data_IF_165443473607
#
_entry.id   IF_165443473607
#
_cell.length_a   1.000
_cell.length_b   1.000
_cell.length_c   1.000
_cell.angle_alpha   90.00
_cell.angle_beta   90.00
_cell.angle_gamma   90.00
#
_symmetry.space_group_name_H-M   'P 1'
#
loop_
_entity.id
_entity.type
_entity.pdbx_description
1 polymer ?
#
# COMPACT_ATOMS: atom_id res chain seq x y z
N UNK A 1 -2.28 10.37 35.40
CA UNK A 1 -2.62 9.64 34.06
C UNK A 1 -0.86 8.95 33.66
N UNK A 2 -0.48 8.33 33.17
CA UNK A 2 0.28 7.28 32.73
C UNK A 2 0.42 7.63 31.41
N UNK A 3 1.70 8.21 30.66
CA UNK A 3 1.29 8.33 29.11
C UNK A 3 1.21 7.22 28.60
N UNK A 4 0.26 7.02 27.28
CA UNK A 4 -0.10 6.01 26.49
C UNK A 4 1.31 5.68 25.55
N UNK A 5 1.21 4.29 25.69
CA UNK A 5 2.45 3.47 24.85
C UNK A 5 1.11 3.15 23.56
N UNK A 6 2.13 3.48 22.28
CA UNK A 6 1.48 3.08 21.28
C UNK A 6 2.72 1.76 20.71
N UNK A 7 2.40 0.57 20.44
CA UNK A 7 3.08 -0.12 19.74
C UNK A 7 3.34 -0.34 18.27
N UNK A 8 4.51 0.07 17.75
CA UNK A 8 4.36 0.42 16.10
C UNK A 8 5.16 -0.89 15.69
N UNK A 9 4.80 -2.00 14.85
CA UNK A 9 5.39 -3.06 14.21
C UNK A 9 5.96 -2.93 12.77
N UNK A 10 6.80 -3.52 12.68
CA UNK A 10 7.30 -2.73 11.52
C UNK A 10 7.95 -1.42 10.97
N UNK A 11 8.44 -0.65 12.19
CA UNK A 11 9.02 0.60 12.48
C UNK A 11 10.18 1.03 11.63
N UNK A 12 10.90 0.25 10.70
CA UNK A 12 12.10 0.49 10.26
C UNK A 12 11.56 0.67 8.75
N UNK A 13 12.15 1.38 7.87
CA UNK A 13 11.47 2.09 6.77
C UNK A 13 12.15 1.50 5.47
N UNK A 14 12.04 0.57 4.24
CA UNK A 14 13.04 0.01 3.10
C UNK A 14 12.28 1.39 1.85
N UNK A 15 12.12 2.18 1.89
CA UNK A 15 11.63 2.95 1.17
C UNK A 15 11.28 4.39 1.55
N UNK A 16 11.36 5.51 0.87
CA UNK A 16 11.23 6.83 1.37
C UNK A 16 9.91 7.09 1.49
N UNK A 17 9.02 6.61 1.02
CA UNK A 17 7.21 6.66 1.51
C UNK A 17 7.02 5.81 2.68
N UNK A 18 7.52 4.98 2.91
CA UNK A 18 7.48 4.01 4.49
C UNK A 18 8.19 4.73 5.48
N UNK A 19 9.19 5.72 5.46
CA UNK A 19 9.77 6.45 5.70
C UNK A 19 9.18 7.34 6.58
N UNK A 20 8.01 8.44 5.40
CA UNK A 20 7.21 9.36 5.15
C UNK A 20 6.20 9.00 6.76
N UNK A 21 5.31 7.78 6.27
CA UNK A 21 4.41 7.25 7.35
C UNK A 21 5.13 7.12 8.58
N UNK A 22 6.59 6.77 8.81
CA UNK A 22 6.66 6.97 10.54
C UNK A 22 6.43 7.99 11.09
N UNK A 23 7.25 9.01 10.19
CA UNK A 23 7.83 10.67 9.95
C UNK A 23 6.11 10.87 10.98
N UNK A 24 5.43 10.71 9.90
CA UNK A 24 4.01 11.43 10.27
C UNK A 24 3.03 10.49 11.37
N UNK A 25 3.27 8.99 11.25
CA UNK A 25 2.93 8.87 12.60
C UNK A 25 3.57 9.10 14.08
N UNK A 26 4.49 9.44 14.07
CA UNK A 26 5.72 10.08 14.95
C UNK A 26 5.41 11.47 15.18
N UNK A 27 4.95 12.12 14.48
CA UNK A 27 4.76 13.26 14.38
C UNK A 27 3.38 13.76 15.20
N UNK A 28 1.92 12.35 14.70
CA UNK A 28 1.25 13.00 14.85
C UNK A 28 0.78 12.31 16.43
N UNK A 29 1.35 11.09 16.81
CA UNK A 29 1.42 10.77 17.97
C UNK A 29 1.99 11.35 19.22
N UNK A 30 2.91 12.33 19.32
CA UNK A 30 4.00 13.14 20.00
C UNK A 30 2.94 14.08 20.49
N UNK A 31 2.26 14.45 19.31
CA UNK A 31 1.07 15.79 19.48
C UNK A 31 0.06 15.69 20.53
N UNK A 32 -0.31 14.13 20.51
CA UNK A 32 -1.21 13.73 21.57
C UNK A 32 -0.52 13.31 23.13
N UNK A 33 0.49 13.24 23.06
CA UNK A 33 0.97 12.83 24.26
C UNK A 33 1.17 11.28 24.15
N UNK A 34 1.77 10.71 23.30
CA UNK A 34 1.51 9.40 23.00
C UNK A 34 3.09 8.84 23.04
N UNK A 35 3.69 8.39 23.45
CA UNK A 35 5.07 7.40 24.08
C UNK A 35 4.83 6.32 22.61
N UNK A 36 5.73 5.96 21.67
CA UNK A 36 6.26 5.22 20.64
C UNK A 36 7.15 3.99 21.38
N UNK A 37 7.02 2.98 21.30
CA UNK A 37 7.69 1.89 21.53
C UNK A 37 7.38 1.42 19.82
N UNK A 38 8.49 1.09 18.91
CA UNK A 38 9.20 0.34 18.06
C UNK A 38 9.61 -0.92 17.91
N UNK A 39 8.96 -1.87 17.13
CA UNK A 39 9.39 -3.24 16.89
C UNK A 39 9.73 -3.52 15.44
N UNK A 40 10.61 -4.50 15.50
CA UNK A 40 11.38 -5.00 14.18
C UNK A 40 12.01 -6.14 14.50
N UNK A 41 12.37 -6.73 13.03
CA UNK A 41 13.61 -7.75 13.23
C UNK A 41 15.00 -7.20 13.93
N UNK A 42 15.41 -8.13 14.46
CA UNK A 42 17.40 -7.90 15.02
C UNK A 42 17.82 -6.95 13.57
N UNK A 43 17.33 -8.47 12.29
CA UNK A 43 18.19 -7.70 11.42
C UNK A 43 17.69 -6.10 10.54
N UNK A 44 16.69 -5.82 10.43
CA UNK A 44 15.99 -4.90 9.90
C UNK A 44 16.39 -3.52 10.95
N UNK A 45 16.52 -4.16 12.29
CA UNK A 45 17.02 -2.84 13.60
C UNK A 45 18.05 -2.34 12.95
N UNK A 46 19.19 -3.79 12.79
CA UNK A 46 20.75 -2.96 12.47
C UNK A 46 20.80 -2.74 10.80
N UNK A 47 20.03 -2.72 9.78
CA UNK A 47 20.11 -1.79 8.64
C UNK A 47 19.24 -0.52 9.03
N UNK A 48 18.45 -0.12 10.01
CA UNK A 48 18.06 1.22 9.86
C UNK A 48 18.82 2.54 9.25
N UNK A 49 18.68 3.22 8.96
CA UNK A 49 19.33 4.34 8.79
C UNK A 49 19.42 5.31 9.61
N UNK A 50 20.53 6.12 9.73
CA UNK A 50 20.91 7.28 10.94
C UNK A 50 19.64 8.05 10.82
N UNK A 51 19.23 8.09 12.28
CA UNK A 51 17.82 8.84 12.52
C UNK A 51 16.89 8.28 12.46
N UNK A 52 16.39 6.69 12.06
CA UNK A 52 14.99 6.37 11.66
C UNK A 52 14.92 6.11 13.33
N UNK A 53 15.52 5.18 13.65
CA UNK A 53 15.27 4.56 14.94
C UNK A 53 14.79 5.83 16.15
N UNK A 54 15.27 6.78 15.80
CA UNK A 54 14.74 7.89 16.64
C UNK A 54 13.06 8.51 16.34
N UNK A 55 12.82 7.85 15.17
CA UNK A 55 11.30 8.75 15.32
C UNK A 55 10.60 7.67 16.29
N UNK A 56 10.85 6.93 16.88
CA UNK A 56 10.23 5.93 18.05
C UNK A 56 11.04 6.53 19.31
N UNK A 57 10.32 6.44 20.39
CA UNK A 57 11.07 6.32 22.03
C UNK A 57 11.86 5.83 22.44
N UNK A 58 11.41 4.13 22.64
CA UNK A 58 12.02 2.56 22.36
C UNK A 58 12.08 2.05 20.88
N UNK A 59 12.90 1.31 21.26
CA UNK A 59 12.89 -0.03 20.42
C UNK A 59 12.90 -1.26 20.75
N UNK A 60 11.92 -2.52 20.64
CA UNK A 60 12.17 -3.78 20.97
C UNK A 60 12.53 -4.66 19.30
N UNK A 61 13.51 -5.92 19.61
CA UNK A 61 13.68 -6.88 18.59
C UNK A 61 12.58 -7.86 18.63
N UNK A 62 11.87 -7.53 17.56
CA UNK A 62 10.67 -8.66 17.71
C UNK A 62 10.26 -9.63 16.48
N UNK A 63 10.57 -10.53 16.20
CA UNK A 63 9.60 -10.77 14.48
C UNK A 63 8.46 -10.49 14.23
N UNK A 64 8.43 -9.75 13.60
CA UNK A 64 6.72 -8.43 13.23
C UNK A 64 6.24 -9.43 11.98
N UNK A 65 7.43 -10.31 11.60
CA UNK A 65 6.29 -11.44 10.29
C UNK A 65 6.20 -12.32 10.58
N UNK A 66 6.22 -13.24 12.30
CA UNK A 66 5.86 -14.58 12.74
C UNK A 66 4.50 -13.80 14.18
N UNK A 67 3.83 -14.39 13.43
CA UNK A 67 2.38 -14.08 14.48
C UNK A 67 2.57 -15.23 15.47
N UNK A 68 3.30 -16.21 15.83
CA UNK A 68 3.20 -17.36 17.11
C UNK A 68 4.46 -16.55 18.04
N UNK A 69 5.58 -15.85 17.53
CA UNK A 69 6.29 -15.08 18.17
C UNK A 69 5.81 -13.82 18.59
N UNK A 70 5.10 -12.62 18.17
CA UNK A 70 4.66 -11.56 18.19
C UNK A 70 3.55 -12.10 19.69
N UNK A 71 2.37 -13.34 19.28
CA UNK A 71 2.17 -13.63 20.36
C UNK A 71 2.63 -14.44 21.83
N UNK A 72 3.56 -14.87 21.39
CA UNK A 72 4.57 -15.03 22.83
C UNK A 72 5.28 -13.77 23.62
N UNK A 73 5.32 -12.70 22.30
CA UNK A 73 5.54 -11.27 23.02
C UNK A 73 4.93 -11.15 24.17
N UNK A 74 3.50 -10.69 23.45
CA UNK A 74 2.43 -10.28 24.06
C UNK A 74 2.26 -11.04 25.44
N UNK A 75 2.35 -12.27 25.81
CA UNK A 75 2.06 -13.35 26.80
C UNK A 75 3.03 -12.41 27.93
N UNK A 76 4.37 -11.44 27.24
CA UNK A 76 4.84 -11.43 28.57
C UNK A 76 4.27 -10.04 29.25
N UNK A 77 3.12 -9.60 28.80
CA UNK A 77 2.29 -8.64 29.17
C UNK A 77 2.75 -7.30 29.42
N UNK A 78 3.95 -6.69 28.33
CA UNK A 78 4.46 -5.41 27.76
C UNK A 78 3.27 -4.13 28.33
N UNK A 79 3.53 -3.22 28.84
CA UNK A 79 3.16 -2.02 29.35
C UNK A 79 2.45 -0.85 27.51
N UNK A 80 1.39 -1.56 26.95
CA UNK A 80 1.22 -1.37 25.64
C UNK A 80 -0.38 -0.43 25.66
N UNK A 81 -1.08 0.21 25.06
CA UNK A 81 -1.94 0.62 25.08
C UNK A 81 -2.62 0.48 23.89
N UNK A 82 -2.25 0.61 22.98
CA UNK A 82 -2.64 0.30 21.59
C UNK A 82 -1.10 -0.38 20.52
N UNK A 83 -1.78 -0.99 19.55
CA UNK A 83 -0.78 -1.41 18.83
C UNK A 83 -1.23 -1.06 17.33
N UNK A 84 -0.25 -1.06 16.43
CA UNK A 84 -0.67 -0.65 14.86
C UNK A 84 0.27 -1.14 14.23
N UNK A 85 0.44 -0.95 13.03
CA UNK A 85 1.13 -1.68 12.03
C UNK A 85 0.95 -0.62 10.37
N UNK A 86 2.18 -0.19 9.73
CA UNK A 86 1.96 0.22 8.16
C UNK A 86 2.81 -0.68 7.04
N UNK A 87 2.91 -1.70 7.79
CA UNK A 87 3.41 -2.78 6.69
C UNK A 87 2.57 -3.90 6.45
N UNK A 88 2.37 -4.13 5.55
CA UNK A 88 1.59 -5.24 4.72
C UNK A 88 1.99 -6.52 5.27
N UNK A 89 3.18 -7.09 5.34
CA UNK A 89 3.54 -8.17 5.97
C UNK A 89 3.15 -8.23 7.64
N UNK A 90 3.17 -7.06 8.29
CA UNK A 90 2.79 -7.15 10.17
C UNK A 90 1.15 -7.13 10.47
N UNK A 91 0.77 -7.09 8.81
CA UNK A 91 -0.97 -6.42 9.76
C UNK A 91 -1.61 -7.75 10.17
N UNK A 92 -1.22 -9.05 10.45
CA UNK A 92 -1.71 -10.66 10.90
C UNK A 92 -1.43 -10.90 12.33
N UNK A 93 0.19 -10.11 12.36
CA UNK A 93 0.95 -10.69 13.22
C UNK A 93 0.38 -9.07 14.27
N UNK A 94 0.42 -7.78 13.34
CA UNK A 94 -0.56 -6.85 14.57
C UNK A 94 -1.69 -7.33 15.46
N UNK A 95 -2.77 -7.76 14.55
CA UNK A 95 -3.99 -8.03 15.16
C UNK A 95 -3.81 -8.74 16.01
N UNK A 96 -2.62 -10.06 15.91
CA UNK A 96 -2.26 -11.29 16.81
C UNK A 96 -2.26 -10.65 18.07
N UNK A 97 -1.26 -9.79 17.60
CA UNK A 97 -0.66 -9.21 19.36
C UNK A 97 -1.76 -8.03 20.10
N UNK A 98 -2.47 -7.28 19.44
CA UNK A 98 -3.71 -6.76 19.52
C UNK A 98 -4.54 -7.71 20.33
N UNK A 99 -5.45 -8.85 19.62
CA UNK A 99 -6.24 -9.52 20.38
C UNK A 99 -4.98 -10.44 22.02
N UNK A 100 -4.20 -10.97 21.65
CA UNK A 100 -3.49 -11.70 22.65
C UNK A 100 -3.27 -10.54 24.16
N UNK A 101 -3.62 -9.22 23.66
CA UNK A 101 -3.22 -8.24 24.55
C UNK A 101 -4.56 -7.84 25.13
N UNK A 102 -5.67 -7.92 24.63
CA UNK A 102 -7.24 -7.57 24.30
C UNK A 102 -7.45 -6.49 24.55
N UNK A 103 -6.62 -5.52 23.47
CA UNK A 103 -6.50 -4.59 23.08
C UNK A 103 -7.51 -4.16 21.52
N UNK A 104 -7.95 -2.94 21.36
CA UNK A 104 -8.45 -2.30 20.08
C UNK A 104 -7.61 -2.82 19.09
N UNK A 105 -8.52 -3.56 18.02
CA UNK A 105 -7.86 -4.21 16.59
C UNK A 105 -9.45 -4.84 15.57
N UNK A 106 -8.55 -5.20 14.67
CA UNK A 106 -9.00 -5.83 13.54
C UNK A 106 -9.29 -7.82 14.22
N UNK A 107 -10.45 -7.90 14.35
CA UNK A 107 -10.59 -9.64 14.07
C UNK A 107 -9.06 -10.21 13.52
N UNK A 108 -8.20 -11.19 13.82
CA UNK A 108 -7.46 -12.01 12.85
C UNK A 108 -7.98 -12.25 11.72
N UNK A 109 -9.08 -13.16 11.96
CA UNK A 109 -9.62 -13.86 10.44
C UNK A 109 -10.10 -12.86 9.78
N UNK A 110 -10.63 -11.74 10.31
CA UNK A 110 -10.80 -10.86 9.17
C UNK A 110 -9.92 -10.27 8.74
N UNK A 111 -8.29 -10.05 9.30
CA UNK A 111 -7.43 -9.92 8.46
C UNK A 111 -6.85 -10.49 7.67
N UNK A 112 -6.84 -11.84 7.99
CA UNK A 112 -6.59 -13.20 7.05
C UNK A 112 -7.35 -13.16 5.97
N UNK A 113 -8.48 -12.94 6.11
CA UNK A 113 -9.36 -12.80 4.77
C UNK A 113 -8.89 -11.85 3.90
N UNK A 114 -8.53 -10.54 4.56
CA UNK A 114 -8.07 -9.28 3.73
C UNK A 114 -7.00 -9.58 2.82
N UNK A 115 -5.90 -10.30 3.93
CA UNK A 115 -4.42 -10.29 3.28
C UNK A 115 -4.49 -11.45 2.11
N UNK A 116 -5.45 -12.43 2.33
CA UNK A 116 -5.15 -13.80 1.45
C UNK A 116 -6.38 -13.17 0.47
N UNK A 117 -6.09 -13.08 -1.05
CA UNK A 117 -6.91 -12.73 -2.32
C UNK A 117 -7.84 -13.40 -2.56
N UNK A 118 -8.00 -14.80 -2.50
CA UNK A 118 -8.59 -15.95 -2.77
C UNK A 118 -9.77 -15.67 -1.85
N UNK A 119 -9.48 -15.73 -0.52
CA UNK A 119 -10.44 -15.48 0.51
C UNK A 119 -11.58 -14.19 0.72
N UNK A 120 -10.51 -13.22 0.64
CA UNK A 120 -11.07 -12.15 -0.14
C UNK A 120 -12.08 -11.64 -0.96
N UNK A 121 -12.02 -12.51 -2.18
CA UNK A 121 -12.64 -12.71 -3.36
C UNK A 121 -14.06 -13.67 -3.21
N UNK A 122 -13.60 -14.45 -2.58
CA UNK A 122 -15.01 -15.05 -1.95
C UNK A 122 -15.87 -14.95 -1.08
N UNK A 123 -15.17 -13.91 -0.44
CA UNK A 123 -16.07 -13.54 0.49
C UNK A 123 -16.85 -12.24 0.13
N UNK A 124 -16.06 -11.45 -0.72
CA UNK A 124 -17.04 -10.31 -1.69
C UNK A 124 -17.91 -10.94 -2.46
N UNK A 125 -17.47 -12.02 -3.20
CA UNK A 125 -18.54 -12.60 -3.99
C UNK A 125 -19.73 -13.26 -3.24
N UNK A 126 -20.07 -13.70 -2.00
CA UNK A 126 -20.85 -14.40 -1.11
C UNK A 126 -21.57 -12.99 -0.55
N UNK A 127 -21.43 -11.53 -0.34
CA UNK A 127 -21.71 -10.86 0.07
C UNK A 127 -22.20 -9.85 -1.59
N UNK A 128 -22.19 -10.14 -2.27
CA UNK A 128 -22.95 -9.89 -4.04
C UNK A 128 -22.33 -8.79 -4.48
N UNK A 129 -20.48 -8.86 -4.37
CA UNK A 129 -20.05 -7.62 -5.27
C UNK A 129 -19.43 -8.26 -6.68
N UNK A 130 -19.25 -7.84 -7.68
CA UNK A 130 -19.14 -8.49 -8.88
C UNK A 130 -17.23 -8.62 -8.65
N UNK A 131 -17.35 -9.80 -8.83
CA UNK A 131 -15.46 -9.86 -8.75
C UNK A 131 -15.35 -10.77 -9.60
N UNK A 132 -13.84 -10.30 -10.20
CA UNK A 132 -13.56 -11.96 -11.64
C UNK A 132 -13.46 -12.90 -11.32
N UNK A 133 -14.04 -13.98 -12.18
CA UNK A 133 -13.38 -15.38 -12.10
C UNK A 133 -12.24 -15.60 -11.18
N UNK A 134 -12.18 -16.56 -10.36
CA UNK A 134 -10.69 -16.75 -9.73
C UNK A 134 -10.53 -18.05 -9.09
N UNK A 135 -9.68 -18.59 -9.49
CA UNK A 135 -9.12 -19.79 -9.04
C UNK A 135 -7.97 -19.86 -7.97
N UNK A 136 -7.93 -20.67 -6.62
CA UNK A 136 -6.56 -21.04 -6.15
C UNK A 136 -6.08 -21.88 -6.85
N UNK A 137 -4.49 -21.95 -7.38
CA UNK A 137 -3.78 -22.73 -8.15
C UNK A 137 -2.55 -22.96 -6.97
N UNK A 138 -2.46 -24.81 -7.25
CA UNK A 138 -1.41 -25.39 -6.56
C UNK A 138 0.01 -24.91 -7.36
N UNK A 139 -0.56 -25.43 -8.82
CA UNK A 139 0.32 -26.17 -9.90
C UNK A 139 0.15 -25.43 -11.25
N UNK A 140 0.49 -25.86 -12.26
CA UNK A 140 0.31 -25.52 -13.33
C UNK A 140 -0.69 -26.06 -14.43
N UNK A 141 -0.97 -27.63 -13.62
CA UNK A 141 -2.10 -28.12 -14.49
C UNK A 141 -3.76 -27.15 -13.44
N UNK A 142 -3.66 -26.97 -12.25
CA UNK A 142 -4.61 -25.86 -11.61
C UNK A 142 -5.08 -24.98 -12.45
N UNK A 143 -3.74 -24.29 -13.32
CA UNK A 143 -4.24 -23.01 -14.03
C UNK A 143 -4.32 -22.96 -15.58
N UNK A 144 -4.01 -24.50 -15.77
CA UNK A 144 -4.53 -25.09 -16.87
C UNK A 144 -5.36 -25.08 -17.29
N UNK A 145 -6.52 -25.67 -16.10
CA UNK A 145 -7.78 -25.93 -15.84
C UNK A 145 -8.90 -24.24 -16.22
N UNK A 146 -7.69 -23.56 -15.32
CA UNK A 146 -9.04 -22.40 -15.27
C UNK A 146 -8.97 -21.52 -16.63
N UNK A 147 -7.87 -21.51 -17.41
CA UNK A 147 -7.27 -20.99 -18.21
C UNK A 147 -8.04 -21.81 -19.29
N UNK A 148 -9.04 -22.94 -19.51
CA UNK A 148 -9.71 -23.49 -20.76
C UNK A 148 -10.75 -23.39 -20.25
N UNK A 149 -11.39 -23.25 -19.23
CA UNK A 149 -12.67 -23.04 -18.50
C UNK A 149 -13.17 -22.22 -18.46
N UNK A 150 -12.47 -20.73 -18.77
CA UNK A 150 -12.50 -19.81 -18.39
C UNK A 150 -12.01 -18.57 -19.82
N UNK A 151 -13.20 -17.69 -19.97
CA UNK A 151 -12.79 -16.66 -20.90
C UNK A 151 -11.73 -15.45 -20.87
N UNK A 152 -10.33 -15.81 -21.35
CA UNK A 152 -8.85 -14.84 -21.35
C UNK A 152 -9.55 -13.10 -21.76
N UNK A 153 -8.67 -12.39 -21.65
CA UNK A 153 -7.31 -12.48 -20.92
C UNK A 153 -7.83 -12.98 -19.47
N UNK A 154 -5.78 -13.27 -19.01
CA UNK A 154 -6.14 -14.15 -17.66
C UNK A 154 -4.64 -12.74 -16.60
N UNK A 155 -5.21 -12.99 -14.90
CA UNK A 155 -4.23 -12.63 -14.80
C UNK A 155 -3.46 -13.98 -13.61
N UNK A 156 -2.12 -14.09 -13.83
CA UNK A 156 -1.59 -14.96 -12.52
C UNK A 156 -0.52 -14.15 -12.15
N UNK A 157 -1.37 -14.14 -10.68
CA UNK A 157 -0.40 -13.63 -9.34
C UNK A 157 -0.15 -14.33 -8.19
N UNK A 158 0.61 -13.90 -7.27
CA UNK A 158 0.61 -14.07 -5.94
C UNK A 158 -0.64 -14.41 -5.43
N UNK A 159 -1.02 -15.23 -4.22
CA UNK A 159 -1.87 -15.37 -3.23
C UNK A 159 -2.07 -14.04 -2.12
N UNK A 160 -0.93 -13.73 -1.88
CA UNK A 160 -0.14 -13.01 -0.79
C UNK A 160 0.34 -12.10 -1.21
N UNK A 161 0.95 -11.67 -2.43
CA UNK A 161 2.10 -10.99 -2.95
C UNK A 161 1.86 -9.32 -2.64
N UNK A 162 2.55 -8.36 -3.17
CA UNK A 162 2.40 -6.98 -2.87
C UNK A 162 3.19 -6.33 -4.07
N UNK A 163 3.26 -5.12 -4.65
CA UNK A 163 3.76 -4.20 -5.27
C UNK A 163 4.11 -4.60 -6.83
N UNK A 164 2.85 -5.72 -6.98
CA UNK A 164 3.19 -6.17 -8.52
C UNK A 164 4.13 -7.13 -8.29
N UNK A 165 4.75 -7.73 -7.70
CA UNK A 165 6.07 -8.85 -7.78
C UNK A 165 4.93 -10.05 -8.22
N UNK A 166 5.88 -10.35 -8.91
CA UNK A 166 4.73 -12.06 -9.61
C UNK A 166 3.73 -11.89 -10.17
N UNK A 167 3.17 -10.75 -11.01
CA UNK A 167 2.23 -10.97 -11.04
C UNK A 167 2.15 -10.26 -12.87
N UNK A 168 1.84 -11.13 -13.38
CA UNK A 168 1.59 -11.72 -15.49
C UNK A 168 0.28 -11.41 -15.81
N UNK A 169 0.37 -10.72 -16.91
CA UNK A 169 -1.01 -10.89 -17.93
C UNK A 169 -0.94 -11.80 -18.54
N UNK A 170 -1.93 -12.80 -18.85
CA UNK A 170 -1.33 -13.70 -20.43
C UNK A 170 -2.65 -14.15 -21.26
N UNK A 171 -2.18 -13.54 -22.19
CA UNK A 171 -3.40 -13.08 -23.31
C UNK A 171 -3.33 -14.52 -23.69
N UNK A 172 -2.48 -15.91 -23.98
CA UNK A 172 -2.38 -16.54 -24.65
C UNK A 172 -2.04 -18.02 -23.93
N UNK A 173 -3.02 -18.98 -23.72
CA UNK A 173 -2.28 -20.16 -22.73
C UNK A 173 -1.25 -20.12 -22.74
N UNK A 174 -0.39 -20.76 -24.00
CA UNK A 174 1.22 -20.81 -24.25
C UNK A 174 1.69 -19.31 -23.35
N UNK A 175 1.47 -18.73 -22.91
CA UNK A 175 2.41 -17.84 -21.84
C UNK A 175 2.48 -18.06 -20.28
N UNK A 176 1.65 -19.38 -19.89
CA UNK A 176 1.20 -19.63 -18.60
C UNK A 176 2.58 -20.05 -18.15
N UNK A 177 3.51 -20.45 -19.19
CA UNK A 177 5.10 -21.16 -18.38
C UNK A 177 5.83 -20.00 -17.64
N UNK A 178 5.94 -19.14 -18.92
CA UNK A 178 6.31 -17.34 -18.31
C UNK A 178 5.92 -17.00 -17.26
N UNK A 179 4.39 -16.63 -16.82
CA UNK A 179 3.85 -16.38 -16.13
C UNK A 179 4.53 -17.06 -14.66
N UNK A 180 3.80 -18.76 -15.02
CA UNK A 180 5.13 -19.26 -13.51
C UNK A 180 6.17 -18.95 -13.14
N UNK A 181 6.71 -19.17 -14.25
CA UNK A 181 8.54 -18.60 -14.01
C UNK A 181 8.57 -17.68 -13.29
N UNK A 182 7.74 -16.44 -13.91
CA UNK A 182 8.04 -14.53 -12.90
C UNK A 182 7.51 -14.91 -11.26
N UNK A 183 6.72 -15.82 -11.37
CA UNK A 183 5.69 -16.15 -10.25
C UNK A 183 6.84 -16.62 -9.00
N UNK A 184 7.59 -17.64 -9.93
CA UNK A 184 8.56 -18.73 -8.55
C UNK A 184 9.88 -18.05 -8.61
N UNK A 185 9.79 -16.77 -9.62
CA UNK A 185 10.75 -16.12 -9.44
C UNK A 185 11.37 -15.36 -7.77
N UNK A 186 12.49 -15.33 -7.45
CA UNK A 186 12.85 -15.03 -6.11
C UNK A 186 12.63 -13.54 -6.40
N UNK A 187 11.95 -12.58 -4.92
CA UNK A 187 11.89 -11.10 -5.04
C UNK A 187 12.67 -10.76 -5.07
N UNK A 188 13.02 -9.32 -5.91
CA UNK A 188 14.10 -8.07 -5.48
C UNK A 188 14.42 -8.49 -3.65
N UNK A 189 15.54 -7.73 -3.07
CA UNK A 189 16.31 -7.78 -2.33
C UNK A 189 15.00 -6.78 -1.33
N UNK A 190 13.90 -7.20 -1.22
CA UNK A 190 13.11 -6.50 -0.42
C UNK A 190 12.94 -6.88 1.44
N UNK A 191 13.92 -7.81 1.89
CA UNK A 191 13.56 -8.67 2.71
C UNK A 191 13.09 -10.12 2.61
N UNK A 192 12.90 -10.99 3.60
CA UNK A 192 12.02 -12.56 3.59
C UNK A 192 10.61 -12.22 3.20
N UNK A 193 10.15 -12.27 1.79
CA UNK A 193 9.05 -12.83 1.66
C UNK A 193 8.61 -14.26 1.40
N UNK A 194 8.08 -14.73 2.43
CA UNK A 194 8.27 -16.27 2.44
C UNK A 194 7.83 -16.35 0.72
N UNK A 195 8.07 -17.24 0.12
CA UNK A 195 7.31 -17.51 -0.93
C UNK A 195 6.19 -17.93 -0.99
N UNK A 196 4.82 -17.91 -1.71
CA UNK A 196 3.52 -18.30 -1.27
C UNK A 196 3.96 -19.37 -2.67
N UNK A 197 3.35 -20.59 -1.70
CA UNK A 197 3.30 -22.41 -2.00
C UNK A 197 2.48 -22.14 -3.07
N UNK A 198 0.87 -20.98 -2.85
CA UNK A 198 -0.17 -20.73 -3.94
C UNK A 198 -0.26 -19.58 -5.08
N UNK A 199 -1.01 -19.75 -5.64
CA UNK A 199 -0.97 -17.95 -6.90
C UNK A 199 -2.69 -18.18 -7.30
N UNK A 200 -3.03 -17.21 -7.54
CA UNK A 200 -4.16 -16.83 -8.13
C UNK A 200 -4.16 -17.19 -9.51
N UNK A 201 -5.12 -17.74 -10.55
CA UNK A 201 -5.37 -17.48 -11.94
C UNK A 201 -6.88 -16.46 -11.91
N UNK A 202 -7.12 -15.57 -12.24
CA UNK A 202 -8.03 -14.60 -12.48
C UNK A 202 -8.52 -14.34 -13.84
N UNK A 203 -9.87 -14.16 -14.24
CA UNK A 203 -10.19 -13.32 -15.42
C UNK A 203 -9.91 -11.88 -15.38
N UNK A 204 -8.91 -11.31 -16.36
CA UNK A 204 -8.86 -9.84 -16.27
C UNK A 204 -9.87 -8.93 -16.54
N UNK A 205 -10.07 -7.81 -15.51
CA UNK A 205 -10.85 -6.85 -15.60
C UNK A 205 -10.24 -5.82 -16.28
N UNK A 206 -11.05 -5.56 -17.22
CA UNK A 206 -11.08 -4.28 -18.74
C UNK A 206 -12.05 -2.91 -17.81
N UNK A 207 -10.91 -2.42 -17.36
CA UNK A 207 -11.25 -0.90 -17.08
C UNK A 207 -10.06 0.02 -16.33
N UNK A 208 -10.69 1.25 -16.05
CA UNK A 208 -9.56 1.97 -15.64
C UNK A 208 -9.39 1.87 -14.45
N UNK A 209 -8.12 1.91 -13.41
CA UNK A 209 -8.47 1.25 -12.33
C UNK A 209 -8.03 2.86 -11.23
N UNK A 210 -7.90 2.92 -10.39
CA UNK A 210 -8.33 3.33 -9.41
C UNK A 210 -8.15 2.89 -7.94
N UNK A 211 -7.80 4.26 -6.62
CA UNK A 211 -8.22 3.14 -5.18
C UNK A 211 -8.84 4.18 -4.49
N UNK A 212 -9.46 3.75 -3.34
CA UNK A 212 -10.07 4.53 -2.30
C UNK A 212 -9.04 4.47 -0.58
N UNK A 213 -9.00 5.49 -0.36
CA UNK A 213 -8.14 5.82 1.03
C UNK A 213 -8.99 6.64 2.11
N UNK A 214 -8.78 5.86 3.36
CA UNK A 214 -9.62 6.40 4.06
C UNK A 214 -9.36 5.87 5.37
N UNK A 215 -10.36 5.50 6.85
CA UNK A 215 -9.68 5.31 7.84
C UNK A 215 -10.99 4.37 8.06
N UNK A 216 -11.48 3.15 9.08
CA UNK A 216 -12.39 2.52 9.36
C UNK A 216 -12.46 3.15 10.97
N UNK A 217 -13.35 3.98 11.72
CA UNK A 217 -13.09 4.28 12.84
C UNK A 217 -14.40 3.70 13.81
N UNK A 218 -14.04 2.92 14.56
CA UNK A 218 -15.53 2.39 15.54
C UNK A 218 -16.55 1.54 14.75
N UNK A 219 -15.45 0.95 13.67
CA UNK A 219 -16.38 -0.14 12.78
C UNK A 219 -16.81 0.99 11.46
N UNK A 220 -16.68 2.08 11.24
CA UNK A 220 -17.35 3.53 10.24
C UNK A 220 -16.30 3.74 9.55
N UNK A 221 -16.50 3.05 8.09
CA UNK A 221 -15.76 3.32 7.13
C UNK A 221 -15.66 4.20 6.73
N UNK A 222 -14.82 5.39 6.32
CA UNK A 222 -14.64 6.68 6.11
C UNK A 222 -14.01 6.83 5.16
N UNK A 223 -14.29 6.75 3.42
CA UNK A 223 -13.79 6.84 2.20
C UNK A 223 -13.17 8.61 2.03
N UNK A 224 -11.76 8.86 2.62
CA UNK A 224 -11.32 10.54 2.53
C UNK A 224 -10.84 10.70 1.02
N UNK A 225 -10.28 9.85 0.59
CA UNK A 225 -10.11 10.07 -1.00
C UNK A 225 -10.68 9.06 -2.07
N UNK A 226 -10.29 9.56 -3.32
CA UNK A 226 -10.12 8.45 -4.19
C UNK A 226 -9.02 8.91 -5.10
N UNK A 227 -8.37 7.79 -5.33
CA UNK A 227 -6.97 8.06 -6.13
C UNK A 227 -6.78 7.21 -7.56
N UNK A 228 -6.43 8.12 -8.58
CA UNK A 228 -6.16 8.02 -9.91
C UNK A 228 -4.79 6.97 -10.19
N UNK A 229 -4.52 6.06 -10.44
CA UNK A 229 -3.62 5.24 -10.79
C UNK A 229 -3.32 5.63 -12.03
N UNK A 230 -1.62 5.35 -12.58
CA UNK A 230 -1.82 5.59 -13.99
C UNK A 230 -0.14 4.38 -13.72
N UNK A 231 0.11 3.51 -14.87
CA UNK A 231 0.72 2.56 -14.95
C UNK A 231 1.38 2.75 -16.63
N UNK A 232 2.96 1.85 -16.01
CA UNK A 232 3.27 1.57 -17.28
C UNK A 232 3.55 0.09 -17.90
N UNK A 233 4.01 -0.11 -18.84
CA UNK A 233 4.09 -1.72 -19.23
C UNK A 233 3.70 -2.22 -18.25
N UNK A 234 3.20 -3.10 -18.16
CA UNK A 234 3.10 -4.75 -17.12
C UNK A 234 3.13 -4.45 -15.55
N UNK A 235 1.78 -3.57 -15.39
CA UNK A 235 1.01 -3.72 -13.88
C UNK A 235 2.84 -2.33 -13.05
N UNK A 236 3.57 -1.83 -13.70
CA UNK A 236 4.56 -0.90 -13.41
C UNK A 236 3.78 0.39 -13.16
N UNK A 237 3.14 0.73 -12.04
CA UNK A 237 2.58 1.83 -11.17
C UNK A 237 3.38 3.20 -11.56
N UNK A 238 3.01 4.20 -12.05
CA UNK A 238 4.02 5.34 -12.98
C UNK A 238 3.31 6.71 -11.99
N UNK A 239 2.44 6.92 -11.49
CA UNK A 239 1.88 8.01 -10.68
C UNK A 239 0.18 7.85 -9.66
N UNK A 240 -0.18 8.29 -9.19
CA UNK A 240 -0.82 8.78 -8.02
C UNK A 240 -1.25 9.69 -8.38
N UNK A 241 -2.90 9.95 -8.21
CA UNK A 241 -2.84 11.46 -8.25
C UNK A 241 -4.36 11.81 -7.12
N UNK A 242 -4.95 12.30 -6.48
CA UNK A 242 -5.80 12.72 -5.49
C UNK A 242 -6.09 13.95 -5.97
N UNK A 243 -7.41 14.46 -6.39
CA UNK A 243 -8.61 13.74 -6.17
C UNK A 243 -8.22 12.79 -7.19
N UNK A 244 -8.98 11.47 -8.12
CA UNK A 244 -9.30 10.98 -8.94
C UNK A 244 -10.04 11.63 -10.13
N UNK A 245 -10.65 12.13 -10.07
CA UNK A 245 -11.22 13.18 -11.33
C UNK A 245 -12.41 12.34 -11.63
N UNK A 246 -12.66 11.47 -11.14
CA UNK A 246 -13.94 10.79 -11.63
C UNK A 246 -15.28 11.81 -11.23
N UNK A 247 -16.08 11.76 -12.20
CA UNK A 247 -17.68 12.34 -11.88
C UNK A 247 -17.95 11.93 -10.52
N UNK A 248 -19.30 13.41 -10.13
CA UNK A 248 -19.60 12.77 -8.82
C UNK A 248 -20.24 11.54 -9.14
N UNK A 249 -21.32 11.08 -9.72
CA UNK A 249 -22.13 9.82 -9.95
C UNK A 249 -21.13 8.52 -9.57
N UNK A 250 -20.28 8.49 -10.61
CA UNK A 250 -19.11 7.35 -10.33
C UNK A 250 -18.25 7.33 -8.82
N UNK A 251 -17.93 8.61 -8.67
CA UNK A 251 -17.08 8.52 -7.38
C UNK A 251 -17.69 8.18 -6.29
N UNK A 252 -19.30 8.48 -6.38
CA UNK A 252 -19.96 8.19 -5.00
C UNK A 252 -20.76 7.01 -4.72
N UNK A 253 -20.27 6.09 -6.46
CA UNK A 253 -20.72 4.55 -6.31
C UNK A 253 -19.41 4.10 -5.39
N UNK A 254 -17.89 4.55 -5.98
CA UNK A 254 -16.93 3.55 -5.31
C UNK A 254 -17.00 3.51 -4.08
N UNK A 255 -17.24 4.80 -3.54
CA UNK A 255 -17.60 5.33 -1.97
C UNK A 255 -18.17 4.39 -1.47
N UNK A 256 -19.76 4.10 -1.76
CA UNK A 256 -20.25 3.47 -1.30
C UNK A 256 -20.36 1.35 -1.50
N UNK A 257 -19.13 1.41 -2.30
CA UNK A 257 -18.72 -0.13 -2.89
C UNK A 257 -17.89 -0.50 -1.55
N UNK A 258 -17.08 0.47 -1.86
CA UNK A 258 -15.54 0.52 -0.98
C UNK A 258 -16.24 0.15 0.57
N UNK A 259 -16.87 1.30 1.32
CA UNK A 259 -17.30 0.59 2.50
C UNK A 259 -18.17 -0.10 2.67
N UNK A 260 -19.50 -0.77 2.00
CA UNK A 260 -19.89 -1.60 2.08
C UNK A 260 -19.03 -3.04 1.76
N UNK A 261 -17.87 -2.79 1.02
CA UNK A 261 -16.81 -4.19 1.12
C UNK A 261 -16.12 -4.22 2.25
N UNK A 262 -15.69 -3.22 3.01
CA UNK A 262 -14.62 -3.15 4.51
C UNK A 262 -15.91 -3.68 5.28
N UNK A 263 -17.10 -3.64 5.11
CA UNK A 263 -18.02 -4.05 6.26
C UNK A 263 -17.84 -5.37 6.26
N UNK A 264 -18.32 -6.03 4.63
CA UNK A 264 -18.52 -6.85 4.76
C UNK A 264 -17.51 -8.14 4.63
N UNK A 265 -15.95 -7.14 4.51
CA UNK A 265 -15.05 -8.36 5.10
C UNK A 265 -14.37 -8.45 6.46
N UNK A 266 -15.53 -7.45 7.78
CA UNK A 266 -15.09 -7.61 8.72
C UNK A 266 -13.74 -6.75 9.27
N UNK A 267 -13.47 -5.64 8.26
CA UNK A 267 -12.40 -4.49 8.69
C UNK A 267 -13.38 -3.35 9.72
N UNK A 268 -13.01 -3.22 11.06
CA UNK A 268 -13.94 -2.81 12.06
C UNK A 268 -12.86 -1.52 12.65
N UNK A 269 -11.27 -1.49 12.54
CA UNK A 269 -10.58 -0.20 12.89
C UNK A 269 -9.16 -0.56 11.65
N UNK A 270 -8.79 0.96 11.91
CA UNK A 270 -7.62 1.22 10.68
C UNK A 270 -7.74 2.25 9.59
N UNK A 271 -6.86 2.14 8.97
CA UNK A 271 -6.39 3.08 7.68
C UNK A 271 -6.78 1.86 6.58
N UNK A 272 -7.36 2.53 5.17
CA UNK A 272 -7.70 1.23 4.54
C UNK A 272 -6.66 2.00 2.92
N UNK A 273 -7.01 0.91 2.51
CA UNK A 273 -6.56 1.16 0.63
C UNK A 273 -7.18 0.50 0.20
N UNK A 274 -8.12 0.51 -1.00
CA UNK A 274 -8.87 -0.82 -1.77
C UNK A 274 -8.89 0.05 -3.48
N UNK A 275 -8.07 -0.84 -3.84
CA UNK A 275 -8.09 -0.91 -5.42
C UNK A 275 -9.76 -1.20 -6.11
N UNK A 276 -9.93 -0.58 -7.05
CA UNK A 276 -11.29 -0.97 -7.89
C UNK A 276 -11.08 -0.59 -9.58
N UNK A 277 -11.46 -0.95 -10.33
CA UNK A 277 -12.19 -0.96 -11.50
C UNK A 277 -13.21 0.17 -12.06
N UNK A 278 -13.34 1.08 -12.41
CA UNK A 278 -14.51 1.62 -13.17
C UNK A 278 -14.52 0.44 -14.75
N UNK A 279 -15.67 -0.06 -14.76
CA UNK A 279 -15.84 -0.71 -15.66
C UNK A 279 -17.11 -0.54 -16.73
N UNK A 280 -17.31 -0.95 -18.00
CA UNK A 280 -18.62 -0.44 -18.49
C UNK A 280 -19.99 -0.87 -17.69
N UNK A 281 -19.73 -2.07 -17.04
CA UNK A 281 -21.29 -2.51 -16.07
C UNK A 281 -21.19 -1.84 -14.36
N UNK A 282 -19.92 -0.94 -13.97
CA UNK A 282 -19.72 -0.42 -13.02
C UNK A 282 -18.42 -0.38 -12.38
N UNK A 283 -18.51 -0.71 -10.15
CA UNK A 283 -17.42 -1.02 -10.20
C UNK A 283 -17.03 -2.24 -9.82
N UNK A 284 -16.16 -2.53 -10.01
CA UNK A 284 -15.50 -4.43 -9.29
C UNK A 284 -14.39 -3.62 -8.99
N UNK A 285 -14.39 -4.43 -7.60
CA UNK A 285 -13.35 -4.30 -6.41
C UNK A 285 -12.44 -4.92 -6.94
N UNK A 286 -10.92 -4.49 -6.51
CA UNK A 286 -9.53 -5.51 -6.48
C UNK A 286 -9.40 -5.91 -5.62
N UNK A 287 -8.20 -5.12 -4.67
CA UNK A 287 -7.44 -5.69 -3.99
C UNK A 287 -7.95 -4.51 -2.18
N UNK A 288 -8.40 -5.33 -1.33
CA UNK A 288 -8.65 -4.54 0.05
C UNK A 288 -7.06 -4.61 0.49
N UNK A 289 -6.63 -4.03 1.85
CA UNK A 289 -5.62 -3.71 2.58
C UNK A 289 -6.47 -3.09 3.72
N UNK A 290 -5.93 -3.66 4.92
CA UNK A 290 -6.17 -3.12 6.20
C UNK A 290 -5.01 -2.26 6.39
N UNK A 291 -4.17 -1.33 5.63
CA UNK A 291 -3.21 -0.18 6.05
C UNK A 291 -3.20 0.35 5.16
N UNK A 292 -2.29 1.67 5.13
CA UNK A 292 -2.65 2.73 4.61
C UNK A 292 -1.83 2.67 2.71
N UNK A 293 -2.14 3.04 2.16
CA UNK A 293 -1.39 2.84 0.11
C UNK A 293 0.05 3.43 0.43
N UNK A 294 0.57 2.10 -0.26
CA UNK A 294 2.01 2.61 -0.42
C UNK A 294 2.31 4.30 -1.30
N UNK A 295 3.68 4.20 -2.20
CA UNK A 295 3.75 5.59 -2.96
C UNK A 295 3.29 6.55 -2.75
N UNK A 296 3.65 7.13 -1.46
CA UNK A 296 2.81 8.07 -0.97
C UNK A 296 1.78 8.79 -1.15
N UNK A 297 0.77 7.51 -0.92
CA UNK A 297 -0.55 8.05 -1.34
C UNK A 297 -1.11 8.55 0.43
N UNK A 298 -0.78 8.11 1.10
CA UNK A 298 -0.98 8.57 2.73
C UNK A 298 -0.61 10.46 2.65
N UNK A 299 0.21 10.71 1.94
CA UNK A 299 0.80 11.87 1.55
C UNK A 299 -0.30 12.83 0.55
N UNK A 300 -0.28 12.30 -0.20
CA UNK A 300 -1.43 12.84 -0.97
C UNK A 300 -2.77 12.88 -0.59
N UNK A 301 -3.16 11.96 0.45
CA UNK A 301 -4.35 12.35 1.02
C UNK A 301 -4.09 13.49 2.22
N UNK A 302 -3.09 13.96 3.01
CA UNK A 302 -3.18 14.78 4.07
C UNK A 302 -2.82 16.29 3.39
N UNK A 303 -2.16 16.26 2.17
CA UNK A 303 -1.89 17.28 1.37
C UNK A 303 -3.43 17.91 0.65
N UNK A 304 -4.41 16.96 0.37
CA UNK A 304 -5.42 17.47 -0.17
C UNK A 304 -6.16 18.22 0.95
N UNK A 305 -6.24 17.87 1.99
CA UNK A 305 -6.73 18.00 2.97
C UNK A 305 -5.83 18.48 4.32
N UNK A 306 -5.66 19.72 3.78
CA UNK A 306 -5.10 20.56 4.98
C UNK A 306 -5.52 20.78 6.66
N UNK A 307 -4.23 20.10 7.63
CA UNK A 307 -4.76 19.86 8.66
C UNK A 307 -5.38 18.75 9.11
N UNK A 308 -5.38 17.49 8.52
CA UNK A 308 -5.67 16.15 8.22
C UNK A 308 -4.44 15.32 9.37
N UNK A 309 -4.91 14.48 10.20
CA UNK A 309 -3.82 13.86 11.31
C UNK A 309 -4.28 12.61 10.55
N UNK A 310 -3.99 11.68 9.68
CA UNK A 310 -4.55 10.44 9.04
C UNK A 310 -4.17 9.45 10.02
N UNK A 311 -2.94 9.32 10.71
CA UNK A 311 -2.60 8.65 11.61
C UNK A 311 -2.70 8.73 13.07
N UNK A 312 -2.80 10.67 13.29
CA UNK A 312 -3.53 10.75 14.50
C UNK A 312 -4.65 10.13 15.04
N UNK A 313 -5.55 10.48 13.46
CA UNK A 313 -7.39 10.01 13.96
C UNK A 313 -7.24 8.59 14.13
N UNK A 314 -6.45 7.08 14.02
CA UNK A 314 -6.47 6.35 14.18
C UNK A 314 -5.66 5.76 15.59
N UNK A 315 -4.65 6.41 15.92
CA UNK A 315 -4.37 6.85 17.41
C UNK A 315 -5.84 7.31 18.27
N UNK A 316 -6.37 7.56 18.04
CA UNK A 316 -7.42 8.62 18.64
C UNK A 316 -8.21 7.72 18.49
N UNK A 317 -8.64 6.91 18.10
CA UNK A 317 -9.67 5.55 17.59
C UNK A 317 -9.27 4.67 18.89
N UNK A 318 -7.66 3.98 18.16
CA UNK A 318 -7.05 3.06 19.27
C UNK A 318 -7.04 3.03 20.80
N UNK A 319 -6.97 4.26 21.20
CA UNK A 319 -7.20 4.83 23.05
C UNK A 319 -8.30 5.40 23.16
N UNK A 320 -9.70 5.01 22.39
CA UNK A 320 -10.86 5.32 22.94
C UNK A 320 -11.08 6.85 23.12
N UNK A 321 -10.33 7.70 22.00
CA UNK A 321 -10.80 9.22 22.22
C UNK A 321 -12.38 9.61 20.96
N UNK A 322 -12.64 9.97 20.96
CA UNK A 322 -13.61 11.00 20.05
C UNK A 322 -13.43 10.85 19.11
N UNK A 323 -14.19 10.27 17.85
CA UNK A 323 -13.70 10.73 16.43
C UNK A 323 -14.18 12.43 16.39
N UNK A 324 -12.97 13.35 14.90
CA UNK A 324 -13.03 14.57 15.11
C UNK A 324 -13.64 14.62 13.46
N UNK A 325 -14.22 15.58 13.03
CA UNK A 325 -14.69 15.59 11.86
C UNK A 325 -13.67 16.09 10.89
N UNK A 326 -13.30 15.47 9.74
CA UNK A 326 -11.83 15.68 8.89
C UNK A 326 -12.12 16.71 8.13
N UNK A 327 -11.31 17.64 7.87
CA UNK A 327 -10.79 19.01 6.84
C UNK A 327 -11.46 18.62 5.47
N UNK A 328 -12.14 19.37 5.20
CA UNK A 328 -12.79 19.24 3.37
C UNK A 328 -11.73 19.33 2.39
N UNK A 329 -11.54 18.70 1.43
CA UNK A 329 -10.34 18.55 0.32
C UNK A 329 -10.54 19.80 -0.43
N UNK A 330 -9.03 20.20 -0.42
CA UNK A 330 -9.06 21.33 -1.28
C UNK A 330 -7.70 21.23 -2.07
N UNK A 331 -7.36 21.65 -3.64
CA UNK A 331 -6.51 21.38 -4.21
C UNK A 331 -6.48 19.90 -4.88
N UNK A 332 -5.09 19.47 -5.06
CA UNK A 332 -4.71 18.35 -5.88
C UNK A 332 -3.18 18.03 -5.86
N UNK A 333 -2.84 16.81 -5.65
CA UNK A 333 -1.44 15.90 -5.29
C UNK A 333 -1.52 15.26 -5.99
N UNK A 334 0.12 15.09 -6.59
CA UNK A 334 0.51 13.70 -7.60
C UNK A 334 1.69 12.89 -7.47
N UNK A 335 1.90 11.66 -7.02
CA UNK A 335 3.34 11.53 -6.73
C UNK A 335 3.20 11.46 -8.44
N UNK A 336 4.92 11.30 -8.89
CA UNK A 336 5.56 11.11 -9.42
C UNK A 336 6.37 9.57 -9.99
N UNK A 337 6.25 8.65 -10.50
CA UNK A 337 7.31 7.74 -10.79
C UNK A 337 8.54 8.15 -11.66
N UNK A 338 9.18 7.55 -11.78
CA UNK A 338 10.62 7.71 -12.56
C UNK A 338 11.58 6.43 -13.05
N UNK A 339 10.99 5.95 -14.52
CA UNK A 339 12.10 5.12 -14.87
C UNK A 339 12.93 5.47 -15.85
N UNK A 340 14.40 4.95 -15.19
CA UNK A 340 15.23 5.22 -16.23
C UNK A 340 15.55 4.13 -17.41
N UNK A 341 16.24 4.86 -18.63
CA UNK A 341 16.21 3.42 -19.90
C UNK A 341 17.35 2.18 -19.09
N UNK A 342 17.38 1.49 -19.33
CA UNK A 342 17.80 0.19 -18.81
C UNK A 342 19.26 0.67 -19.22
N UNK A 343 20.47 0.08 -18.48
CA UNK A 343 22.15 0.29 -18.88
C UNK A 343 22.48 0.75 -17.47
N UNK A 344 23.74 1.10 -17.90
CA UNK A 344 24.72 1.72 -16.84
C UNK A 344 24.53 3.08 -16.63
N UNK A 345 23.93 3.39 -15.42
CA UNK A 345 23.81 5.20 -15.13
C UNK A 345 24.74 6.01 -14.92
N UNK A 346 25.15 6.75 -16.00
CA UNK A 346 26.23 7.68 -16.02
C UNK A 346 25.95 9.29 -15.47
N UNK A 347 24.89 9.82 -15.21
CA UNK A 347 24.42 11.05 -15.08
C UNK A 347 22.86 11.14 -14.58
N UNK A 348 22.52 11.59 -13.77
CA UNK A 348 21.21 12.06 -13.90
C UNK A 348 20.75 13.93 -13.81
N UNK A 349 20.22 14.38 -14.94
CA UNK A 349 20.63 15.96 -15.11
C UNK A 349 19.28 16.46 -14.35
N UNK A 350 18.64 17.48 -14.19
CA UNK A 350 17.66 18.27 -14.62
C UNK A 350 16.75 17.86 -13.03
N UNK A 351 17.33 16.98 -11.67
CA UNK A 351 16.92 16.39 -10.61
C UNK A 351 16.87 17.70 -9.43
N UNK A 352 17.90 18.32 -8.98
CA UNK A 352 17.97 18.65 -8.11
C UNK A 352 17.01 20.48 -8.76
N UNK A 353 16.75 20.92 -9.78
CA UNK A 353 16.06 21.75 -10.41
C UNK A 353 14.20 21.03 -9.72
N UNK A 354 14.32 20.24 -10.47
CA UNK A 354 12.87 19.30 -9.62
C UNK A 354 12.71 19.38 -8.42
N UNK A 355 13.45 18.55 -7.22
CA UNK A 355 13.37 18.03 -6.53
C UNK A 355 13.40 19.57 -5.09
N UNK A 356 13.98 20.83 -5.85
CA UNK A 356 14.00 22.19 -5.23
C UNK A 356 12.47 22.97 -5.61
N UNK A 357 11.86 22.70 -6.82
CA UNK A 357 10.68 23.59 -7.07
C UNK A 357 9.72 23.51 -5.75
N UNK A 358 9.38 24.91 -5.72
CA UNK A 358 8.23 24.81 -5.02
C UNK A 358 6.92 24.61 -4.55
N UNK A 359 6.40 23.74 -5.99
CA UNK A 359 5.00 22.85 -6.17
C UNK A 359 5.77 21.53 -5.71
N UNK A 360 6.81 21.01 -5.33
CA UNK A 360 7.18 19.36 -5.11
C UNK A 360 7.90 19.34 -3.52
N UNK A 361 6.86 18.76 -2.87
CA UNK A 361 6.74 18.49 -1.38
C UNK A 361 7.60 17.32 -0.66
N UNK A 362 7.83 16.42 -1.82
CA UNK A 362 8.73 15.10 -1.43
C UNK A 362 9.88 14.77 -2.93
N UNK A 363 10.58 14.90 -2.87
CA UNK A 363 11.22 14.04 -3.84
C UNK A 363 12.68 13.09 -3.60
N UNK A 364 12.59 12.14 -4.22
CA UNK A 364 13.80 10.78 -4.03
C UNK A 364 14.20 9.91 -5.25
N UNK A 365 15.47 10.26 -5.46
CA UNK A 365 16.06 9.28 -6.08
C UNK A 365 16.34 7.81 -5.83
N UNK A 366 15.92 7.06 -6.72
CA UNK A 366 16.54 5.51 -5.55
C UNK A 366 17.49 5.11 -6.40
N UNK A 367 18.29 5.60 -7.77
CA UNK A 367 19.42 5.26 -8.33
C UNK A 367 20.30 6.09 -8.19
N UNK A 368 21.70 5.98 -8.39
CA UNK A 368 23.08 6.47 -8.60
C UNK A 368 23.96 6.49 -9.67
N UNK A 369 24.36 7.81 -10.23
CA UNK A 369 25.46 7.21 -11.16
C UNK A 369 26.25 6.04 -10.55
N UNK A 370 26.48 5.00 -11.66
CA UNK A 370 27.40 3.76 -11.70
C UNK A 370 26.55 2.75 -11.56
N UNK A 371 25.07 2.90 -11.26
CA UNK A 371 24.08 1.54 -10.91
C UNK A 371 23.97 1.02 -11.91
N UNK A 372 23.55 -0.14 -12.38
CA UNK A 372 23.07 -0.94 -13.57
C UNK A 372 21.51 -1.18 -13.35
N UNK A 373 20.63 -0.44 -14.27
CA UNK A 373 19.35 -0.26 -14.44
C UNK A 373 19.11 -1.14 -15.33
N UNK A 374 17.79 -2.51 -14.66
CA UNK A 374 17.24 -3.41 -15.44
C UNK A 374 16.27 -2.60 -15.87
N UNK A 375 15.18 -3.81 -16.44
CA UNK A 375 13.97 -3.36 -17.01
C UNK A 375 12.93 -3.68 -16.10
N UNK A 376 12.23 -2.22 -15.91
CA UNK A 376 11.34 -2.32 -14.24
C UNK A 376 10.21 -3.40 -14.58
N UNK A 377 10.30 -4.16 -14.00
CA UNK A 377 8.89 -5.25 -13.72
C UNK A 377 7.78 -4.84 -12.82
N UNK A 378 8.35 -4.13 -11.67
CA UNK A 378 7.52 -4.05 -10.58
C UNK A 378 7.58 -2.71 -9.78
N UNK A 379 6.96 -2.41 -8.67
CA UNK A 379 6.95 -0.90 -8.05
C UNK A 379 8.16 -0.74 -7.44
N UNK A 380 9.00 -1.68 -7.38
CA UNK A 380 10.34 -1.15 -6.68
C UNK A 380 11.46 -1.05 -7.46
N UNK A 381 11.60 -1.41 -8.61
CA UNK A 381 12.29 -0.90 -9.82
C UNK A 381 12.21 0.09 -10.40
N UNK A 382 11.87 0.92 -9.30
CA UNK A 382 11.46 2.63 -10.29
C UNK A 382 12.79 3.27 -9.80
N UNK A 383 13.29 3.96 -10.84
CA UNK A 383 14.17 4.78 -10.70
C UNK A 383 14.13 6.10 -8.98
N UNK A 384 13.34 6.60 -9.26
CA UNK A 384 12.72 7.82 -8.63
C UNK A 384 11.52 8.09 -7.87
N UNK A 385 10.97 9.29 -7.02
CA UNK A 385 9.72 9.87 -7.26
C UNK A 385 9.65 11.03 -7.02
N UNK A 386 8.96 12.17 -7.22
CA UNK A 386 8.75 13.13 -6.81
C UNK A 386 7.14 13.41 -6.01
N UNK A 387 6.60 14.48 -5.39
CA UNK A 387 5.40 14.47 -5.36
C UNK A 387 5.01 15.98 -5.09
N UNK A 388 4.13 16.19 -6.55
CA UNK A 388 3.94 17.69 -6.90
C UNK A 388 2.32 18.30 -5.86
N UNK A 389 1.88 19.06 -6.01
CA UNK A 389 0.98 19.51 -5.60
C UNK A 389 0.46 20.80 -6.40
N UNK A 390 -0.84 21.02 -6.84
CA UNK A 390 -1.60 22.09 -7.55
C UNK A 390 -3.45 22.42 -7.15
N UNK A 391 -3.44 23.77 -7.31
CA UNK A 391 -4.99 23.60 -6.86
C UNK A 391 -5.84 22.97 -7.75
N UNK A 392 -5.59 22.94 -9.05
CA UNK A 392 -6.33 21.35 -9.57
C UNK A 392 -6.05 20.49 -10.18
N UNK A 393 -6.71 19.04 -10.96
CA UNK A 393 -6.08 18.22 -10.93
C UNK A 393 -5.24 18.48 -12.59
N UNK A 394 -6.03 18.68 -13.31
CA UNK A 394 -5.12 19.20 -14.63
C UNK A 394 -4.06 20.27 -14.28
N UNK A 395 -4.18 20.70 -13.46
CA UNK A 395 -2.71 21.68 -13.14
C UNK A 395 -1.56 20.68 -12.26
N UNK A 396 -1.81 19.75 -11.86
CA UNK A 396 -1.12 19.06 -10.92
C UNK A 396 -0.94 18.12 -12.31
N UNK A 397 -1.32 17.73 -12.72
CA UNK A 397 -1.16 16.55 -13.97
C UNK A 397 -0.22 16.99 -15.25
N UNK A 398 -0.19 18.49 -15.77
CA UNK A 398 0.45 19.30 -16.30
C UNK A 398 1.79 19.48 -15.68
N UNK A 399 1.47 20.09 -14.81
CA UNK A 399 3.10 20.29 -13.68
C UNK A 399 4.00 18.86 -13.85
N UNK A 400 3.11 17.77 -13.26
CA UNK A 400 4.00 16.95 -12.96
C UNK A 400 4.77 16.21 -14.12
N UNK A 401 4.32 16.24 -15.49
CA UNK A 401 4.37 16.03 -16.84
C UNK A 401 5.74 17.17 -17.25
N UNK A 402 5.50 18.37 -16.89
CA UNK A 402 6.36 19.08 -17.50
C UNK A 402 7.71 19.07 -16.14
N UNK A 403 7.73 18.37 -14.78
CA UNK A 403 8.36 18.59 -14.63
C UNK A 403 9.36 17.36 -14.57
N UNK A 404 8.61 16.09 -14.82
CA UNK A 404 9.46 14.79 -15.46
C UNK A 404 9.72 15.11 -16.48
N UNK A 405 9.71 15.50 -17.26
CA UNK A 405 10.24 16.16 -18.96
C UNK A 405 11.56 16.44 -18.61
N UNK A 406 12.04 17.07 -17.31
CA UNK A 406 13.24 18.06 -17.41
C UNK A 406 14.00 16.84 -16.79
N UNK A 407 13.84 16.07 -16.66
CA UNK A 407 14.68 14.91 -15.84
C UNK A 407 14.86 13.89 -16.98
N UNK A 408 16.44 13.71 -17.14
CA UNK A 408 17.09 13.20 -18.11
C UNK A 408 18.13 11.74 -16.94
N UNK A 409 17.73 10.59 -17.63
CA UNK A 409 18.68 10.05 -17.26
C UNK A 409 19.77 9.60 -18.13
N UNK A 410 20.78 9.32 -17.89
CA UNK A 410 21.85 9.31 -19.29
C UNK A 410 22.67 7.87 -18.91
N UNK A 411 22.42 7.09 -19.15
CA UNK A 411 22.44 5.61 -19.39
C UNK A 411 23.51 5.19 -20.86
N UNK A 412 24.39 4.07 -20.62
CA UNK A 412 24.87 3.87 -21.97
C UNK A 412 24.85 2.14 -22.12
#
# INVERSE_FOLDING_TARGET
MSEATLLVMGNTAMTPWARDQIRRLSAQARRRGVRLLGADTAANLRRAAPGELSLVDEVVALDVYDGDACRAWAAGRPAVDAVLTIRELSVLPAALTAEALGLPGNDPEAVRRVRNKDLCRQRLREAGFPQPLTALCRDAADAECFLRDTPGPWIVKPRDGLAGIGVSRVDDPRELPAALARFAAPPPAMGPLPPSPYFLAETFVEGEEYSAEGVVLGGEPQVLALTRKGTAGGFVEVSQRVPAGLDRHTADRARTAVGAALTAVGVTRGIFHVEFWVTASGIVLGELHDRGGGDYIHALVEHTRPGLELYGALVDDLLGAAPRPFPEPVGSARAEFLLAPAGRLRAVRGWEEVAHHPAVVAAHLQVAPGDVIGRANDSYTRSGVFVATADTPGGVDTLATALASRIIFDTE
#
